data_IF_992065446745
#
_entry.id   IF_992065446745
#
_cell.length_a   1.000
_cell.length_b   1.000
_cell.length_c   1.000
_cell.angle_alpha   90.00
_cell.angle_beta   90.00
_cell.angle_gamma   90.00
#
_symmetry.space_group_name_H-M   'P 1'
#
loop_
_entity.id
_entity.type
_entity.pdbx_description
1 polymer ?
#
# COMPACT_ATOMS: atom_id res chain seq x y z
N UNK A 1 36.33 -1.39 -6.19
CA UNK A 1 35.67 -0.60 -7.68
C UNK A 1 34.29 0.18 -7.59
N UNK A 2 33.67 -1.01 -6.79
CA UNK A 2 31.87 -0.14 -7.35
C UNK A 2 32.11 0.40 -6.13
N UNK A 3 31.84 0.33 -4.67
CA UNK A 3 31.91 1.13 -3.47
C UNK A 3 31.98 2.11 -3.61
N UNK A 4 32.69 2.71 -4.34
CA UNK A 4 32.99 4.50 -4.98
C UNK A 4 31.78 5.12 -5.09
N UNK A 5 31.20 4.04 -6.48
CA UNK A 5 30.62 4.57 -7.54
C UNK A 5 28.96 5.00 -6.72
N UNK A 6 28.82 3.89 -5.96
CA UNK A 6 27.41 3.87 -5.49
C UNK A 6 27.18 5.06 -4.56
N UNK A 7 25.63 5.23 -4.37
CA UNK A 7 25.55 7.02 -4.07
C UNK A 7 25.89 6.28 -2.24
N UNK A 8 25.97 7.42 -1.51
CA UNK A 8 26.15 7.22 -0.30
C UNK A 8 24.66 6.85 1.04
N UNK A 9 23.60 7.61 -0.08
CA UNK A 9 22.15 6.88 0.74
C UNK A 9 21.77 5.07 0.56
N UNK A 10 22.53 5.19 -0.09
CA UNK A 10 22.10 3.23 -0.42
C UNK A 10 23.40 2.13 -0.04
N UNK A 11 25.00 3.14 -0.07
CA UNK A 11 25.72 2.58 0.74
C UNK A 11 25.63 2.15 2.43
N UNK A 12 25.40 3.17 2.76
CA UNK A 12 24.48 2.89 4.00
C UNK A 12 23.08 2.76 4.50
N UNK A 13 22.36 2.02 3.64
CA UNK A 13 21.45 1.02 3.95
C UNK A 13 22.16 -0.51 4.33
N UNK A 14 21.04 -1.18 5.23
CA UNK A 14 20.67 -2.50 5.59
C UNK A 14 19.85 -2.91 4.54
N UNK A 15 19.99 -4.68 4.30
CA UNK A 15 19.36 -5.09 3.22
C UNK A 15 17.99 -5.61 3.92
N UNK A 16 17.06 -5.35 3.78
CA UNK A 16 15.98 -5.66 4.37
C UNK A 16 16.01 -7.27 4.22
N UNK A 17 15.54 -7.33 5.75
CA UNK A 17 15.40 -8.99 6.48
C UNK A 17 13.84 -9.02 6.18
N UNK A 18 13.37 -10.04 5.72
CA UNK A 18 11.96 -10.78 5.19
C UNK A 18 11.98 -11.89 6.89
N UNK A 19 10.85 -11.85 7.24
CA UNK A 19 10.50 -12.99 8.28
C UNK A 19 10.73 -14.52 7.41
N UNK A 20 11.57 -15.40 8.09
CA UNK A 20 11.89 -16.39 7.85
C UNK A 20 10.78 -17.01 7.00
N UNK A 21 11.35 -17.95 6.29
CA UNK A 21 10.18 -19.28 5.14
C UNK A 21 9.95 -19.97 6.21
N UNK A 22 8.65 -21.26 6.13
CA UNK A 22 8.57 -22.29 6.83
C UNK A 22 9.43 -22.95 6.31
N UNK A 23 10.06 -23.11 5.39
CA UNK A 23 11.36 -24.70 5.02
C UNK A 23 12.00 -24.20 5.42
N UNK A 24 13.01 -22.68 5.85
CA UNK A 24 14.06 -22.07 6.27
C UNK A 24 14.04 -22.68 8.01
N UNK A 25 12.89 -22.72 8.34
CA UNK A 25 12.19 -22.36 9.33
C UNK A 25 12.46 -24.08 10.14
N UNK A 26 11.94 -24.76 9.39
CA UNK A 26 11.43 -26.44 9.59
C UNK A 26 13.24 -26.96 9.35
N UNK A 27 13.90 -26.38 8.53
CA UNK A 27 15.64 -27.03 8.05
C UNK A 27 16.78 -26.62 9.10
N UNK A 28 16.37 -25.04 9.46
CA UNK A 28 17.21 -24.45 10.70
C UNK A 28 16.87 -24.96 12.31
N UNK A 29 15.91 -25.90 12.63
CA UNK A 29 15.35 -26.11 14.03
C UNK A 29 14.97 -27.53 14.22
N UNK A 30 14.92 -28.13 12.68
CA UNK A 30 14.60 -29.81 12.75
C UNK A 30 13.07 -29.40 12.82
N UNK A 31 12.48 -28.63 12.83
CA UNK A 31 10.83 -28.60 13.39
C UNK A 31 9.91 -29.14 11.91
N UNK A 32 8.79 -30.33 12.37
CA UNK A 32 7.94 -31.05 11.59
C UNK A 32 6.87 -29.96 11.41
N UNK A 33 6.51 -29.46 12.15
CA UNK A 33 5.65 -28.52 12.34
C UNK A 33 5.72 -27.01 12.35
N UNK A 34 5.43 -25.87 11.81
CA UNK A 34 5.36 -24.14 11.97
C UNK A 34 4.97 -23.76 11.55
N UNK A 35 3.89 -23.05 11.71
CA UNK A 35 2.67 -22.22 12.24
C UNK A 35 3.07 -20.84 11.83
N UNK A 36 3.37 -20.19 10.39
CA UNK A 36 3.86 -19.11 10.26
C UNK A 36 3.13 -18.03 10.94
N UNK A 37 3.07 -16.82 11.27
CA UNK A 37 2.54 -15.73 11.36
C UNK A 37 3.32 -14.42 10.91
N UNK A 38 4.37 -14.23 10.69
CA UNK A 38 4.90 -13.43 10.17
C UNK A 38 4.34 -12.93 8.82
N UNK A 39 4.61 -11.83 8.31
CA UNK A 39 4.52 -11.17 6.59
C UNK A 39 2.59 -11.05 6.85
N UNK A 40 1.85 -10.98 8.15
CA UNK A 40 0.62 -11.30 7.62
C UNK A 40 0.03 -11.47 6.44
N UNK A 41 0.06 -12.65 6.16
CA UNK A 41 -0.25 -13.37 5.12
C UNK A 41 -1.53 -14.26 5.33
N UNK A 42 -2.76 -14.35 4.59
CA UNK A 42 -3.75 -14.56 4.89
C UNK A 42 -3.52 -16.50 4.93
N UNK A 43 -3.91 -17.07 6.05
CA UNK A 43 -4.11 -18.07 6.15
C UNK A 43 -4.72 -19.07 5.29
N UNK A 44 -5.91 -18.66 5.26
CA UNK A 44 -7.19 -19.14 4.51
C UNK A 44 -6.86 -19.72 2.83
N UNK A 45 -5.10 -19.44 2.67
CA UNK A 45 -4.46 -19.55 1.11
C UNK A 45 -5.22 -18.85 0.54
N UNK A 46 -5.57 -19.33 -0.78
CA UNK A 46 -5.78 -18.56 -2.23
C UNK A 46 -7.78 -19.36 -2.42
N UNK A 47 -8.10 -17.73 -2.93
CA UNK A 47 -9.81 -17.83 -3.01
C UNK A 47 -9.72 -19.81 -4.27
N UNK A 48 -10.47 -20.34 -4.17
CA UNK A 48 -11.25 -20.89 -5.40
C UNK A 48 -11.54 -20.62 -6.59
N UNK A 49 -11.99 -19.58 -7.16
CA UNK A 49 -12.47 -18.91 -7.96
C UNK A 49 -11.06 -18.33 -8.65
N UNK A 50 -10.14 -17.99 -7.58
CA UNK A 50 -8.39 -17.52 -8.09
C UNK A 50 -8.05 -19.13 -8.71
N UNK A 51 -7.60 -19.87 -7.76
CA UNK A 51 -7.58 -21.20 -8.23
C UNK A 51 -7.62 -21.56 -9.59
N UNK A 52 -8.89 -21.76 -9.96
CA UNK A 52 -9.61 -21.89 -11.36
C UNK A 52 -8.92 -21.47 -12.47
N UNK A 53 -8.74 -20.07 -12.58
CA UNK A 53 -8.23 -19.07 -12.96
C UNK A 53 -7.10 -19.53 -13.61
N UNK A 54 -6.36 -18.99 -12.41
CA UNK A 54 -4.71 -19.57 -12.50
C UNK A 54 -4.33 -20.65 -13.44
N UNK A 55 -4.80 -21.91 -13.03
CA UNK A 55 -4.96 -23.24 -13.90
C UNK A 55 -5.73 -23.19 -14.93
N UNK A 56 -5.89 -22.13 -15.63
CA UNK A 56 -6.62 -21.95 -17.14
C UNK A 56 -6.15 -21.01 -17.85
N UNK A 57 -5.04 -20.42 -16.89
CA UNK A 57 -4.27 -19.00 -17.65
C UNK A 57 -2.75 -19.17 -17.92
N UNK A 58 -2.44 -20.29 -17.33
CA UNK A 58 -0.70 -20.27 -17.30
C UNK A 58 -0.15 -20.08 -18.83
N UNK A 59 -1.26 -20.68 -19.83
CA UNK A 59 -1.02 -21.10 -21.41
C UNK A 59 -0.69 -19.40 -21.67
N UNK A 60 -1.25 -18.19 -20.81
CA UNK A 60 -1.17 -17.12 -21.39
C UNK A 60 0.33 -15.92 -20.95
N UNK A 61 0.91 -16.68 -20.21
CA UNK A 61 2.08 -16.55 -19.38
C UNK A 61 2.67 -15.62 -20.37
N UNK A 62 3.17 -16.36 -21.42
CA UNK A 62 4.07 -15.77 -22.78
C UNK A 62 3.74 -14.47 -23.60
N UNK A 63 2.76 -13.94 -22.86
CA UNK A 63 2.14 -12.88 -23.32
C UNK A 63 2.26 -11.42 -22.50
N UNK A 64 2.70 -10.25 -22.65
CA UNK A 64 2.54 -9.54 -21.66
C UNK A 64 1.29 -9.19 -21.38
N UNK A 65 0.46 -8.21 -20.24
CA UNK A 65 -0.49 -7.84 -20.02
C UNK A 65 -1.29 -6.66 -21.04
N UNK A 66 -2.55 -6.31 -21.29
CA UNK A 66 -2.60 -4.76 -21.61
C UNK A 66 -2.25 -4.17 -21.03
N UNK A 67 -1.58 -3.12 -21.64
CA UNK A 67 -0.80 -1.58 -21.18
C UNK A 67 -1.94 -1.52 -20.18
N UNK A 68 -1.37 -1.13 -18.97
CA UNK A 68 -2.79 -0.27 -17.92
C UNK A 68 -3.75 -1.08 -17.07
N UNK A 69 -3.86 -2.11 -17.43
CA UNK A 69 -4.75 -3.00 -16.68
C UNK A 69 -6.30 -2.47 -16.84
N UNK A 70 -6.63 -1.77 -18.21
CA UNK A 70 -7.55 -1.19 -17.80
C UNK A 70 -8.93 -2.59 -17.41
N UNK A 71 -9.39 -3.41 -17.53
CA UNK A 71 -10.43 -4.30 -16.80
C UNK A 71 -10.09 -4.76 -15.05
N UNK A 72 -9.16 -4.54 -14.96
CA UNK A 72 -8.72 -4.08 -13.77
C UNK A 72 -8.77 -3.40 -13.06
N UNK A 73 -8.75 -1.63 -13.30
CA UNK A 73 -9.29 -0.82 -13.21
C UNK A 73 -10.66 -0.14 -12.72
N UNK A 74 -11.06 -0.85 -14.00
CA UNK A 74 -12.48 -0.49 -14.32
C UNK A 74 -13.80 -1.27 -13.18
N UNK A 75 -13.19 -2.47 -12.37
CA UNK A 75 -13.75 -3.32 -11.36
C UNK A 75 -13.55 -2.76 -10.36
N UNK A 76 -12.17 -2.18 -9.99
CA UNK A 76 -11.95 -1.30 -8.72
C UNK A 76 -12.46 -0.15 -8.63
N UNK A 77 -12.90 0.58 -9.97
CA UNK A 77 -13.79 1.58 -9.75
C UNK A 77 -14.81 1.70 -9.37
N UNK A 78 -15.42 0.56 -10.14
CA UNK A 78 -16.76 0.10 -9.87
C UNK A 78 -17.46 -0.22 -8.49
N UNK A 79 -15.69 -1.22 -8.14
CA UNK A 79 -16.07 -1.47 -6.55
C UNK A 79 -15.83 -0.50 -5.53
N UNK A 80 -15.70 0.68 -5.41
CA UNK A 80 -15.15 1.51 -5.14
C UNK A 80 -15.76 2.98 -5.31
N UNK A 81 -17.05 3.01 -6.22
CA UNK A 81 -17.84 3.93 -6.71
C UNK A 81 -16.87 5.36 -7.18
N UNK A 82 -15.86 4.80 -7.84
CA UNK A 82 -15.24 6.22 -8.42
C UNK A 82 -14.80 6.01 -9.52
N UNK A 83 -13.85 7.00 -10.25
CA UNK A 83 -13.59 7.12 -11.39
C UNK A 83 -12.40 6.30 -11.92
N UNK A 84 -12.24 5.17 -12.93
CA UNK A 84 -11.56 4.50 -13.20
C UNK A 84 -10.21 5.54 -13.86
N UNK A 85 -10.13 6.88 -13.64
CA UNK A 85 -8.98 7.58 -14.11
C UNK A 85 -8.02 8.02 -12.82
N UNK A 86 -8.69 7.52 -11.75
CA UNK A 86 -8.40 7.63 -10.37
C UNK A 86 -7.54 6.77 -9.75
N UNK A 87 -7.83 5.40 -10.53
CA UNK A 87 -7.23 3.87 -10.27
C UNK A 87 -6.25 4.01 -10.65
N UNK A 88 -4.88 3.82 -10.04
CA UNK A 88 -3.40 3.46 -10.24
C UNK A 88 -3.37 1.99 -9.93
N UNK A 89 -2.69 0.94 -10.87
CA UNK A 89 -2.41 -0.26 -10.31
C UNK A 89 -0.47 -0.70 -10.14
N UNK A 90 -0.48 -1.37 -8.90
CA UNK A 90 0.92 -1.83 -8.89
C UNK A 90 1.73 -2.93 -8.90
N UNK A 91 2.69 -3.44 -8.82
CA UNK A 91 3.41 -4.74 -8.33
C UNK A 91 3.49 -4.32 -6.70
N UNK A 92 2.41 -4.80 -6.24
CA UNK A 92 2.37 -4.58 -4.71
C UNK A 92 1.61 -2.79 -4.60
N UNK A 93 1.19 -2.32 -3.69
CA UNK A 93 0.99 -1.27 -2.91
C UNK A 93 2.17 -0.49 -2.88
N UNK A 94 3.56 -1.36 -2.96
CA UNK A 94 4.96 -1.03 -2.61
C UNK A 94 5.80 -0.07 -4.09
N UNK A 95 4.72 -0.94 -5.19
CA UNK A 95 5.48 -0.06 -6.41
C UNK A 95 4.56 1.37 -6.18
N UNK A 96 3.68 1.19 -5.88
CA UNK A 96 2.69 2.91 -5.59
C UNK A 96 3.69 3.46 -4.68
N UNK A 97 4.33 3.31 -3.70
CA UNK A 97 4.29 4.43 -2.85
C UNK A 97 5.81 4.71 -3.39
N UNK A 98 6.84 3.65 -3.88
CA UNK A 98 8.21 4.17 -4.02
C UNK A 98 7.98 5.69 -5.67
N UNK A 99 6.87 5.57 -6.60
CA UNK A 99 6.59 6.22 -7.60
C UNK A 99 5.91 7.41 -6.69
N UNK A 100 5.52 7.29 -6.09
CA UNK A 100 4.86 8.33 -5.00
C UNK A 100 6.01 9.63 -5.14
N UNK A 101 6.65 8.65 -3.86
CA UNK A 101 8.43 9.32 -3.66
C UNK A 101 9.03 10.40 -4.53
N UNK A 102 9.23 9.28 -5.99
CA UNK A 102 10.15 9.62 -6.82
C UNK A 102 9.42 10.78 -7.74
N UNK A 103 7.96 10.98 -7.75
CA UNK A 103 6.82 11.38 -8.98
C UNK A 103 7.04 12.94 -7.98
N UNK A 104 6.95 13.28 -6.63
CA UNK A 104 7.19 14.01 -6.33
C UNK A 104 7.77 15.35 -5.27
N UNK A 105 8.77 13.86 -4.90
CA UNK A 105 9.51 14.43 -3.80
C UNK A 105 11.07 14.75 -4.88
N UNK A 106 11.98 16.02 -4.66
CA UNK A 106 13.10 16.15 -5.38
C UNK A 106 14.56 15.91 -3.89
N UNK A 107 15.50 15.07 -4.24
CA UNK A 107 16.62 14.45 -3.55
C UNK A 107 16.95 15.78 -2.95
N UNK A 108 17.37 15.56 -1.65
CA UNK A 108 17.89 16.67 -1.19
C UNK A 108 17.11 17.87 -1.02
N UNK A 109 15.98 18.20 -1.20
CA UNK A 109 15.20 19.41 -1.22
C UNK A 109 13.87 19.30 -0.60
N UNK A 110 13.06 18.17 -0.47
CA UNK A 110 12.14 17.41 -0.12
C UNK A 110 11.84 16.60 1.03
N UNK A 111 11.19 16.54 1.33
CA UNK A 111 10.70 15.37 2.77
C UNK A 111 9.39 14.83 3.06
N UNK A 112 9.60 13.52 3.51
CA UNK A 112 8.02 12.75 3.78
C UNK A 112 8.13 12.77 4.63
N UNK A 113 6.91 12.98 5.81
CA UNK A 113 6.61 12.15 7.29
C UNK A 113 5.62 11.14 7.42
N UNK A 114 6.40 10.63 8.18
CA UNK A 114 5.48 9.48 8.74
C UNK A 114 5.39 9.02 10.27
N UNK A 115 4.95 8.70 10.94
CA UNK A 115 4.68 7.84 12.29
C UNK A 115 6.01 6.92 12.32
N UNK A 116 6.63 6.53 13.76
CA UNK A 116 7.59 5.66 14.30
C UNK A 116 7.16 4.89 15.14
N UNK A 117 7.21 3.58 15.61
CA UNK A 117 7.70 2.13 14.64
C UNK A 117 5.95 2.58 13.42
N UNK A 118 6.82 2.90 11.89
CA UNK A 118 5.65 2.07 10.73
C UNK A 118 5.85 1.31 10.00
N UNK A 119 5.22 1.20 8.98
CA UNK A 119 5.66 0.22 7.90
C UNK A 119 6.90 0.93 7.52
N UNK A 120 7.78 -0.15 7.36
CA UNK A 120 9.47 0.11 7.07
C UNK A 120 9.49 0.28 5.76
N UNK A 121 8.65 0.66 4.65
CA UNK A 121 8.70 0.56 3.81
C UNK A 121 8.72 2.36 3.22
N UNK A 122 8.41 3.15 4.12
CA UNK A 122 8.37 4.76 3.82
C UNK A 122 9.50 4.88 3.93
N UNK A 123 10.63 4.79 5.09
CA UNK A 123 11.49 5.51 4.99
C UNK A 123 12.54 5.09 4.07
N UNK A 124 12.85 3.75 3.81
CA UNK A 124 13.48 2.85 3.19
C UNK A 124 13.06 3.57 2.09
N UNK A 125 12.40 3.33 0.91
CA UNK A 125 12.35 4.00 -0.19
C UNK A 125 12.44 5.73 -0.44
N UNK A 126 12.27 6.61 0.34
CA UNK A 126 12.56 8.20 0.80
C UNK A 126 13.92 7.87 0.51
N UNK A 127 14.33 7.26 1.72
CA UNK A 127 16.44 7.02 1.85
C UNK A 127 16.84 6.53 0.35
N UNK A 128 16.30 5.44 -0.33
CA UNK A 128 16.78 5.54 -2.00
C UNK A 128 16.57 6.08 -2.45
N UNK A 129 15.68 7.18 -2.60
CA UNK A 129 15.43 8.37 -3.58
C UNK A 129 16.13 9.44 -2.90
N UNK A 130 16.59 9.37 -1.82
CA UNK A 130 17.69 10.80 -1.41
C UNK A 130 16.46 11.89 -0.73
N UNK A 131 15.52 11.66 -0.33
CA UNK A 131 14.44 12.12 0.27
C UNK A 131 14.38 12.14 1.85
N UNK A 132 14.67 13.44 2.59
CA UNK A 132 14.73 13.49 4.47
C UNK A 132 13.72 12.51 4.71
N UNK A 133 13.21 11.63 5.67
CA UNK A 133 12.10 11.17 6.49
C UNK A 133 12.29 12.11 7.75
N UNK A 134 11.07 12.38 8.55
CA UNK A 134 10.77 13.12 9.50
C UNK A 134 9.48 12.38 10.48
N UNK A 135 10.45 11.78 11.40
CA UNK A 135 9.38 10.79 12.34
C UNK A 135 8.20 11.27 13.41
N UNK A 136 7.51 11.32 13.56
CA UNK A 136 6.40 11.24 14.41
C UNK A 136 6.64 9.93 15.54
N UNK A 137 6.89 10.23 16.73
CA UNK A 137 6.97 8.78 17.34
C UNK A 137 5.44 8.60 17.22
N UNK A 138 4.68 7.56 18.10
CA UNK A 138 3.27 6.70 18.01
C UNK A 138 3.57 7.36 19.83
N UNK A 139 2.16 7.55 20.45
CA UNK A 139 2.01 7.59 22.23
C UNK A 139 2.40 6.41 22.81
N UNK A 140 2.63 6.56 23.84
CA UNK A 140 3.06 4.91 24.96
C UNK A 140 1.71 4.01 24.18
N UNK A 141 0.79 5.01 24.38
CA UNK A 141 -0.41 3.27 24.43
C UNK A 141 -0.95 3.20 22.74
N UNK A 142 0.28 3.38 22.33
CA UNK A 142 0.41 3.33 20.29
C UNK A 142 -1.12 3.98 19.54
N UNK A 143 -1.13 5.27 20.03
CA UNK A 143 -2.15 5.99 18.96
C UNK A 143 -1.53 6.68 18.49
N UNK A 144 -2.21 7.51 17.24
CA UNK A 144 -1.60 8.64 16.80
C UNK A 144 -1.81 10.05 17.27
N UNK A 145 -0.82 10.62 17.59
CA UNK A 145 -0.87 12.22 17.59
C UNK A 145 -0.95 13.01 16.59
N UNK A 146 -2.03 13.17 16.04
CA UNK A 146 -2.11 13.71 14.57
C UNK A 146 -1.43 15.42 14.30
N UNK A 147 -1.93 16.26 15.25
CA UNK A 147 -1.10 17.53 15.67
C UNK A 147 0.24 17.61 15.77
N UNK A 148 0.69 16.29 16.77
CA UNK A 148 2.38 16.31 16.41
C UNK A 148 2.79 15.56 15.20
N UNK A 149 2.26 15.07 14.36
CA UNK A 149 2.74 14.72 12.70
C UNK A 149 2.50 15.65 12.65
N UNK A 150 1.49 16.36 12.29
CA UNK A 150 1.37 17.96 11.52
C UNK A 150 2.20 18.72 11.67
N UNK A 151 3.14 19.26 13.22
CA UNK A 151 3.96 20.06 13.23
C UNK A 151 5.09 19.77 12.98
N UNK A 152 5.24 18.82 12.49
CA UNK A 152 6.14 18.03 11.60
C UNK A 152 6.55 18.27 9.87
N UNK A 153 5.63 18.98 9.59
CA UNK A 153 5.07 19.38 7.86
C UNK A 153 5.60 20.72 7.74
N UNK A 154 6.32 20.74 6.56
CA UNK A 154 6.57 22.64 6.15
C UNK A 154 6.58 22.04 4.75
N UNK A 155 6.88 23.47 4.18
CA UNK A 155 6.92 24.00 2.64
C UNK A 155 7.67 22.77 1.50
N UNK A 156 8.54 21.97 2.39
CA UNK A 156 9.42 21.15 1.61
C UNK A 156 9.12 19.86 1.68
N UNK A 157 7.83 19.76 2.68
CA UNK A 157 7.13 18.57 2.35
C UNK A 157 6.31 17.84 1.70
N UNK A 158 6.46 16.72 0.86
CA UNK A 158 5.66 16.63 -0.23
C UNK A 158 4.25 15.11 -0.06
N UNK A 159 4.89 14.20 0.56
CA UNK A 159 3.79 13.16 1.29
C UNK A 159 3.76 13.08 3.13
N UNK A 160 3.05 12.96 3.50
CA UNK A 160 2.47 12.23 4.57
C UNK A 160 2.05 10.69 4.60
N UNK A 161 2.76 9.90 5.43
CA UNK A 161 2.04 8.46 5.05
C UNK A 161 1.59 8.08 6.38
N UNK A 162 0.24 7.80 6.29
CA UNK A 162 -0.36 7.35 7.52
C UNK A 162 -1.35 5.59 7.40
N UNK A 163 -0.66 4.97 8.02
CA UNK A 163 -1.30 3.57 7.82
C UNK A 163 -2.56 3.30 8.95
N UNK A 164 -3.60 3.17 8.20
CA UNK A 164 -4.62 2.87 9.16
C UNK A 164 -5.88 1.87 8.77
N UNK A 165 -6.02 0.60 9.35
CA UNK A 165 -4.95 0.47 10.54
C UNK A 165 -3.99 -0.16 10.40
N UNK A 166 -3.09 -0.03 11.85
CA UNK A 166 -1.77 0.63 11.39
C UNK A 166 -0.81 -0.88 11.67
N UNK A 167 0.24 -0.54 10.83
CA UNK A 167 1.04 -1.54 10.96
C UNK A 167 2.18 -1.12 11.55
N UNK A 168 3.09 -1.25 12.93
CA UNK A 168 2.65 -2.62 13.97
C UNK A 168 1.42 -2.60 14.20
N UNK A 169 1.07 -1.19 15.12
CA UNK A 169 -0.02 -0.99 16.03
C UNK A 169 -1.07 -1.81 16.41
N UNK A 170 -2.29 -1.85 15.08
CA UNK A 170 -3.70 -1.83 14.64
C UNK A 170 -4.01 -0.59 14.91
N UNK A 171 -3.59 0.54 15.52
CA UNK A 171 -4.47 1.51 15.84
C UNK A 171 -5.19 2.09 14.86
N UNK A 172 -6.22 2.36 14.69
CA UNK A 172 -7.09 2.84 13.69
C UNK A 172 -7.84 4.28 14.00
N UNK A 173 -7.54 5.26 13.74
CA UNK A 173 -7.73 7.07 13.64
C UNK A 173 -9.07 7.00 13.23
N UNK A 174 -9.53 8.02 13.99
CA UNK A 174 -11.14 8.58 14.02
C UNK A 174 -11.44 8.87 12.51
N UNK A 175 -12.25 8.56 11.62
CA UNK A 175 -12.27 9.19 10.48
C UNK A 175 -12.38 10.81 10.24
N UNK A 176 -12.84 11.23 11.11
CA UNK A 176 -12.77 12.80 11.80
C UNK A 176 -11.61 13.65 11.61
N UNK A 177 -10.82 12.73 12.47
CA UNK A 177 -9.70 12.97 12.54
C UNK A 177 -8.69 13.04 11.31
N UNK A 178 -8.76 11.79 10.54
CA UNK A 178 -7.99 11.75 9.72
C UNK A 178 -8.31 13.02 8.10
N UNK A 179 -9.90 13.36 8.45
CA UNK A 179 -10.44 14.27 7.34
C UNK A 179 -9.78 15.83 7.46
N UNK A 180 -9.79 15.82 8.87
CA UNK A 180 -9.26 17.30 9.51
C UNK A 180 -7.22 17.56 9.13
N UNK A 181 -6.52 16.16 9.41
CA UNK A 181 -5.48 16.24 8.69
C UNK A 181 -5.08 16.12 7.53
N UNK A 182 -6.31 16.11 6.93
CA UNK A 182 -6.41 16.38 4.99
C UNK A 182 -6.75 18.00 4.83
N UNK A 183 -7.74 18.53 5.26
CA UNK A 183 -7.71 19.86 4.91
C UNK A 183 -6.67 20.94 5.59
N UNK A 184 -5.96 20.75 6.91
CA UNK A 184 -5.37 21.16 7.30
C UNK A 184 -4.18 21.32 6.33
N UNK A 185 -3.40 19.81 5.78
CA UNK A 185 -2.39 20.07 4.44
C UNK A 185 -2.97 20.61 3.10
N UNK A 186 -4.79 20.36 3.04
CA UNK A 186 -4.86 21.34 1.70
C UNK A 186 -4.41 22.84 1.97
N UNK A 187 -5.05 23.22 3.07
CA UNK A 187 -4.95 24.70 3.33
C UNK A 187 -4.04 24.97 3.65
N UNK A 188 -3.14 24.90 4.44
CA UNK A 188 -1.60 25.11 5.11
C UNK A 188 -0.37 24.59 3.91
N UNK A 189 -0.44 23.60 3.83
CA UNK A 189 0.64 22.92 2.46
C UNK A 189 -0.11 22.73 1.19
N UNK A 190 -0.53 22.87 0.08
CA UNK A 190 -1.40 22.13 -0.96
C UNK A 190 -0.55 22.03 -1.81
N UNK A 191 0.85 21.74 -1.49
CA UNK A 191 1.72 20.42 -2.44
C UNK A 191 2.14 19.66 -1.79
N UNK A 192 1.52 19.62 -0.29
CA UNK A 192 1.79 17.96 0.38
C UNK A 192 0.69 16.76 0.49
N UNK A 193 0.59 16.00 -0.17
CA UNK A 193 0.07 14.50 -0.67
C UNK A 193 -0.03 13.97 0.34
N UNK A 194 -1.48 13.84 1.65
CA UNK A 194 -1.63 12.75 2.06
C UNK A 194 -1.91 11.55 1.64
N UNK A 195 -1.01 10.44 2.09
CA UNK A 195 -1.18 8.83 1.32
C UNK A 195 -1.20 8.25 2.89
N UNK A 196 -2.86 7.53 2.41
CA UNK A 196 -3.44 6.95 3.37
C UNK A 196 -3.08 5.25 2.98
N UNK A 197 -2.58 4.58 4.31
CA UNK A 197 -2.25 3.07 3.35
C UNK A 197 -3.37 2.19 4.32
N UNK A 198 -4.36 1.80 3.59
CA UNK A 198 -5.29 1.07 4.15
C UNK A 198 -5.07 -0.56 3.59
N UNK A 199 -4.00 -0.74 3.60
CA UNK A 199 -3.33 -2.04 3.34
C UNK A 199 -4.45 -3.23 4.27
N UNK A 200 -4.90 -2.87 5.45
CA UNK A 200 -5.37 -3.50 6.64
C UNK A 200 -6.89 -3.34 6.59
N UNK A 201 -7.54 -2.32 5.82
CA UNK A 201 -8.89 -1.85 6.20
C UNK A 201 -9.73 -2.64 5.96
N UNK A 202 -10.13 -3.85 5.05
CA UNK A 202 -11.12 -4.66 5.07
C UNK A 202 -10.83 -5.52 6.38
N UNK A 203 -10.29 -5.26 7.39
CA UNK A 203 -10.12 -6.12 8.89
C UNK A 203 -10.61 -4.93 9.81
N UNK A 204 -10.83 -3.72 9.25
CA UNK A 204 -11.00 -2.73 10.42
C UNK A 204 -12.38 -2.97 10.41
N UNK A 205 -13.86 -3.28 9.63
CA UNK A 205 -14.86 -3.48 9.86
C UNK A 205 -15.33 -5.06 10.26
N UNK A 206 -14.80 -5.83 10.05
CA UNK A 206 -15.10 -7.38 10.61
C UNK A 206 -15.98 -7.86 11.79
N UNK A 207 -15.33 -6.99 12.88
CA UNK A 207 -15.99 -7.08 14.50
C UNK A 207 -17.18 -6.25 14.00
N UNK A 208 -17.32 -5.40 13.42
CA UNK A 208 -18.77 -4.01 13.75
C UNK A 208 -19.56 -4.29 12.76
N UNK A 209 -19.72 -4.65 11.73
CA UNK A 209 -20.37 -4.97 10.24
C UNK A 209 -20.02 -3.69 9.40
N UNK A 210 -19.40 -3.34 9.55
CA UNK A 210 -19.44 -1.28 9.27
C UNK A 210 -17.67 -0.94 8.88
N UNK A 211 -17.29 -1.51 7.88
CA UNK A 211 -16.14 -1.46 7.51
C UNK A 211 -16.27 -0.09 6.63
N UNK A 212 -16.86 0.77 6.28
CA UNK A 212 -16.91 2.41 5.79
C UNK A 212 -17.05 3.18 6.76
N UNK A 213 -17.01 2.92 7.96
CA UNK A 213 -17.23 4.22 9.25
C UNK A 213 -15.33 4.26 9.77
N UNK A 214 -14.52 3.48 8.49
CA UNK A 214 -13.13 3.66 9.38
C UNK A 214 -11.90 4.52 7.81
N UNK A 215 -12.56 4.00 6.60
CA UNK A 215 -12.03 4.18 5.11
C UNK A 215 -12.39 5.72 4.94
N UNK A 216 -11.40 6.18 4.49
CA UNK A 216 -11.51 7.57 3.79
C UNK A 216 -12.29 7.26 2.03
N UNK A 217 -11.72 6.78 1.67
CA UNK A 217 -11.98 6.24 0.46
C UNK A 217 -13.61 6.03 0.48
N UNK A 218 -14.09 4.57 1.65
CA UNK A 218 -15.76 4.29 1.59
C UNK A 218 -16.49 5.30 2.12
N UNK A 219 -15.85 6.73 2.80
CA UNK A 219 -16.92 7.90 2.68
C UNK A 219 -17.23 8.63 1.85
N UNK A 220 -17.12 8.25 0.17
CA UNK A 220 -17.71 8.62 -0.70
C UNK A 220 -17.29 10.29 -1.21
N UNK A 221 -16.78 10.71 -0.33
CA UNK A 221 -15.97 12.36 -0.60
C UNK A 221 -14.54 12.28 0.04
N UNK A 222 -13.52 11.70 -1.02
CA UNK A 222 -12.02 11.87 -1.01
C UNK A 222 -11.58 13.44 -1.49
N UNK A 223 -11.22 13.88 -0.25
CA UNK A 223 -10.40 15.20 -0.49
C UNK A 223 -9.28 14.93 -1.91
N UNK A 224 -9.47 16.24 -2.60
CA UNK A 224 -8.62 16.24 -3.24
C UNK A 224 -7.09 16.52 -3.31
N UNK A 225 -6.34 16.12 -2.37
CA UNK A 225 -4.73 16.18 -1.56
C UNK A 225 -4.38 14.44 -0.97
N UNK A 226 -5.58 13.71 -1.05
CA UNK A 226 -5.71 12.29 -0.59
C UNK A 226 -5.26 11.92 -1.62
N UNK A 227 -4.37 10.19 -1.26
CA UNK A 227 -4.22 9.42 -1.84
C UNK A 227 -4.08 8.09 -0.98
N UNK A 228 -5.20 7.28 -1.42
CA UNK A 228 -5.08 5.85 -0.72
C UNK A 228 -4.85 4.74 -1.39
N UNK A 229 -3.96 3.70 -0.51
CA UNK A 229 -3.70 2.71 -0.81
C UNK A 229 -4.17 1.50 -0.46
N UNK A 230 -4.31 0.30 -1.22
CA UNK A 230 -4.77 -0.78 -1.09
C UNK A 230 -3.97 -2.36 -1.60
N UNK A 231 -3.96 -3.45 -1.33
CA UNK A 231 -3.65 -4.54 -1.39
C UNK A 231 -4.28 -5.41 -1.51
N UNK A 232 -3.95 -6.49 -2.57
CA UNK A 232 -4.75 -8.05 -2.70
C UNK A 232 -3.81 -8.78 -1.71
N UNK A 233 -3.09 -8.43 -1.15
CA UNK A 233 -1.66 -9.23 -0.40
C UNK A 233 -2.17 -10.05 0.96
N UNK A 234 -3.27 -8.92 1.65
CA UNK A 234 -3.54 -9.54 2.35
C UNK A 234 -5.33 -10.47 2.80
N UNK A 235 -6.63 -9.46 3.24
CA UNK A 235 -7.81 -9.92 2.61
C UNK A 235 -7.63 -11.16 1.18
N UNK A 236 -7.44 -10.70 0.14
CA UNK A 236 -7.36 -11.20 -1.01
C UNK A 236 -6.64 -12.54 -0.67
N UNK A 237 -5.45 -12.61 0.24
CA UNK A 237 -4.10 -13.96 -0.12
C UNK A 237 -3.80 -13.83 -1.59
N UNK A 238 -3.27 -12.92 -1.90
CA UNK A 238 -2.64 -12.96 -3.20
C UNK A 238 -1.06 -12.45 -2.62
N UNK A 239 -1.06 -12.54 -1.68
CA UNK A 239 0.47 -11.80 -1.24
C UNK A 239 1.66 -12.30 -2.43
N UNK A 240 1.70 -13.25 -3.28
CA UNK A 240 2.96 -14.09 -3.68
C UNK A 240 2.61 -13.31 -5.06
N UNK A 241 1.31 -13.12 -5.61
CA UNK A 241 1.28 -12.15 -6.93
C UNK A 241 1.17 -10.99 -6.84
N UNK A 242 1.76 -10.59 -6.03
CA UNK A 242 1.86 -9.05 -6.25
C UNK A 242 0.90 -7.72 -6.57
N UNK A 243 0.28 -7.65 -6.25
CA UNK A 243 -0.82 -7.31 -6.63
C UNK A 243 -1.44 -6.41 -5.86
N UNK A 244 -1.30 -4.68 -6.09
CA UNK A 244 -1.71 -3.93 -5.26
C UNK A 244 -2.67 -2.15 -6.27
N UNK A 245 -3.23 -1.67 -5.59
CA UNK A 245 -3.75 -0.09 -6.18
C UNK A 245 -3.80 0.85 -5.61
N UNK A 246 -3.75 2.17 -5.91
CA UNK A 246 -4.41 3.16 -5.61
C UNK A 246 -5.29 3.93 -5.93
N UNK A 247 -6.00 4.99 -5.08
CA UNK A 247 -7.15 5.57 -5.76
C UNK A 247 -6.56 7.03 -5.47
N UNK A 248 -5.70 7.90 -6.49
CA UNK A 248 -5.32 8.80 -6.54
C UNK A 248 -6.02 10.18 -6.63
N UNK A 249 -5.71 11.39 -6.39
CA UNK A 249 -6.39 12.11 -7.64
C UNK A 249 -5.83 12.52 -9.07
N UNK A 250 -7.11 13.00 -9.74
CA UNK A 250 -6.87 11.85 -11.33
C UNK A 250 -5.81 12.78 -12.01
N UNK A 251 -5.26 14.22 -11.80
CA UNK A 251 -3.97 14.64 -12.42
C UNK A 251 -2.52 14.00 -12.34
N UNK A 252 -2.83 13.42 -10.78
CA UNK A 252 -1.71 12.86 -10.40
C UNK A 252 -1.36 11.39 -10.56
N UNK A 253 -3.13 10.53 -10.72
CA UNK A 253 -2.89 9.19 -11.63
C UNK A 253 -2.59 9.13 -12.98
N UNK A 254 -2.37 10.44 -13.23
CA UNK A 254 -2.26 10.72 -14.91
C UNK A 254 -0.79 11.04 -15.50
N UNK A 255 -0.08 11.32 -14.32
CA UNK A 255 1.47 11.28 -13.85
C UNK A 255 1.98 10.01 -13.98
N UNK A 256 1.26 8.82 -12.88
CA UNK A 256 1.74 8.23 -12.46
C UNK A 256 1.79 7.31 -13.93
N UNK A 257 0.72 6.82 -14.63
CA UNK A 257 0.49 6.53 -15.93
C UNK A 257 1.72 6.67 -16.86
N UNK A 258 2.28 7.70 -16.70
CA UNK A 258 3.47 8.14 -17.37
C UNK A 258 4.65 7.43 -16.74
N UNK A 259 5.06 7.81 -15.19
CA UNK A 259 6.03 7.63 -15.07
C UNK A 259 6.65 6.22 -14.57
N UNK A 260 5.32 5.18 -14.69
CA UNK A 260 5.54 3.47 -14.36
C UNK A 260 6.01 2.76 -14.98
N UNK A 261 7.23 1.97 -15.14
CA UNK A 261 7.34 0.72 -15.72
C UNK A 261 6.69 0.03 -16.21
N UNK A 262 6.60 0.07 -18.00
CA UNK A 262 5.54 -0.97 -18.63
C UNK A 262 5.59 -2.26 -18.46
N UNK A 263 4.40 -2.40 -17.69
CA UNK A 263 3.99 -4.04 -17.39
C UNK A 263 4.24 -4.88 -16.22
N UNK A 264 4.62 -3.80 -15.09
CA UNK A 264 4.81 -4.20 -13.87
C UNK A 264 3.75 -4.85 -13.52
N UNK A 265 2.58 -4.75 -13.44
CA UNK A 265 1.46 -6.22 -12.96
C UNK A 265 1.45 -6.94 -14.64
N UNK A 266 1.95 -8.21 -13.73
CA UNK A 266 1.79 -9.42 -14.91
C UNK A 266 0.66 -9.85 -14.98
N UNK A 267 0.46 -10.35 -16.08
CA UNK A 267 -0.92 -11.02 -16.78
C UNK A 267 -2.01 -11.85 -15.62
N UNK A 268 -1.03 -12.48 -14.66
CA UNK A 268 -1.90 -13.27 -14.02
C UNK A 268 -2.35 -12.98 -12.67
N UNK A 269 -1.82 -11.75 -12.09
CA UNK A 269 -1.96 -11.24 -11.11
C UNK A 269 -3.06 -10.45 -11.50
N UNK A 270 -3.34 -9.54 -12.65
CA UNK A 270 -4.39 -8.71 -12.99
C UNK A 270 -5.48 -10.14 -13.17
N UNK A 271 -5.27 -11.22 -14.05
CA UNK A 271 -6.66 -12.07 -13.76
C UNK A 271 -7.23 -13.09 -12.12
N UNK A 272 -5.90 -13.13 -11.40
CA UNK A 272 -6.61 -13.11 -10.14
C UNK A 272 -6.87 -12.22 -9.24
N UNK A 273 -6.77 -10.93 -9.77
CA UNK A 273 -7.85 -10.07 -8.84
C UNK A 273 -8.67 -9.88 -9.09
N UNK A 274 -9.30 -10.09 -10.78
CA UNK A 274 -10.56 -9.78 -11.33
C UNK A 274 -11.24 -10.63 -11.06
N UNK A 275 -11.09 -12.04 -10.50
CA UNK A 275 -11.27 -13.06 -9.77
C UNK A 275 -11.30 -12.86 -8.45
N UNK A 276 -10.91 -12.69 -7.40
CA UNK A 276 -11.26 -12.76 -6.10
C UNK A 276 -11.94 -11.88 -5.79
N UNK A 277 -12.13 -10.01 -6.90
CA UNK A 277 -13.26 -9.27 -6.56
C UNK A 277 -14.52 -10.03 -6.55
N UNK A 278 -14.89 -11.00 -7.25
CA UNK A 278 -16.28 -11.81 -7.13
C UNK A 278 -16.40 -12.55 -5.90
N UNK A 279 -15.10 -12.98 -5.15
CA UNK A 279 -15.72 -14.73 -4.52
C UNK A 279 -15.95 -13.76 -3.21
N UNK A 280 -17.49 -13.13 -2.92
CA UNK A 280 -17.78 -12.39 -2.24
C UNK A 280 -17.33 -13.68 -0.66
N UNK A 281 -17.81 -14.93 -0.79
CA UNK A 281 -17.81 -16.18 0.18
C UNK A 281 -16.43 -16.19 0.53
N UNK A 282 -15.69 -16.27 -0.12
CA UNK A 282 -14.18 -16.27 0.22
C UNK A 282 -13.62 -14.90 1.04
N UNK A 283 -14.07 -13.55 0.39
CA UNK A 283 -13.80 -12.34 1.61
C UNK A 283 -14.16 -12.59 2.75
N UNK A 284 -15.86 -13.08 2.57
CA UNK A 284 -16.55 -13.56 4.29
C UNK A 284 -16.02 -14.14 5.18
N UNK A 285 -15.43 -15.39 4.35
CA UNK A 285 -14.73 -16.35 5.29
C UNK A 285 -13.50 -15.85 5.58
N UNK A 286 -12.48 -15.09 5.22
CA UNK A 286 -11.48 -14.36 5.79
C UNK A 286 -11.44 -13.35 6.59
N UNK A 287 -12.89 -12.43 6.77
CA UNK A 287 -13.03 -11.60 7.74
C UNK A 287 -13.59 -12.12 8.63
N UNK A 288 -14.16 -13.27 8.79
CA UNK A 288 -14.72 -13.79 10.24
C UNK A 288 -13.40 -14.05 10.82
#
# INVERSE_FOLDING_TARGET
MYTCAVRPEIASLSAYVPGMSIAEVRERYGLSRVIKMASNENPLRVSPLVRKVLATSLEEAFRYPQGGNPALREALARAHHVSPERIVVGNGSDEIIDMLIRMLAVPGRHSVVCFEPCFSLYPIQARICGVETRRCPLSPDYSFDLDALFSLVDAGTRLVFVTTPDNPSGYCPPLAAMRRLAEQLERHFPRCLLVVDEAYMDFAGASCGEAPRFSLLASGDLPANVAILRTFSKSYGLAGLRLGYGVLPAELAGFYWRARLPFSVNSLAEKAGLAVLRDSEFRRATLE
#
